data_IF_471074565463
#
_entry.id   IF_471074565463
#
_cell.length_a   1.000
_cell.length_b   1.000
_cell.length_c   1.000
_cell.angle_alpha   90.00
_cell.angle_beta   90.00
_cell.angle_gamma   90.00
#
_symmetry.space_group_name_H-M   'P 1'
#
loop_
_entity.id
_entity.type
_entity.pdbx_description
1 polymer ?
#
# COMPACT_ATOMS: atom_id res chain seq x y z
N UNK A 1 28.73 -10.44 -9.49
CA UNK A 1 27.98 -10.00 -10.18
C UNK A 1 26.47 -9.78 -9.54
N UNK A 2 26.56 -8.43 -9.55
CA UNK A 2 25.04 -7.26 -9.01
C UNK A 2 24.73 -6.40 -9.84
N UNK A 3 24.03 -7.21 -11.27
CA UNK A 3 23.20 -6.10 -12.05
C UNK A 3 22.87 -6.47 -13.15
N UNK A 4 21.69 -7.54 -12.55
CA UNK A 4 21.08 -8.22 -13.53
C UNK A 4 19.70 -7.95 -13.85
N UNK A 5 19.18 -6.91 -14.33
CA UNK A 5 17.91 -6.82 -14.81
C UNK A 5 17.41 -7.71 -15.52
N UNK A 6 15.78 -8.14 -15.67
CA UNK A 6 15.01 -8.93 -16.26
C UNK A 6 13.81 -8.09 -16.95
N UNK A 7 13.73 -8.28 -18.18
CA UNK A 7 11.68 -7.51 -18.09
C UNK A 7 11.06 -8.41 -18.44
N UNK A 8 9.89 -8.08 -18.11
CA UNK A 8 8.26 -9.16 -19.01
C UNK A 8 7.46 -8.27 -18.62
N UNK A 9 6.29 -8.61 -19.73
CA UNK A 9 5.36 -8.11 -20.16
C UNK A 9 3.81 -8.88 -19.80
N UNK A 10 2.99 -8.24 -19.79
CA UNK A 10 1.72 -9.12 -19.32
C UNK A 10 0.67 -8.45 -19.81
N UNK A 11 -0.37 -9.21 -20.30
CA UNK A 11 -1.52 -8.81 -21.01
C UNK A 11 -2.72 -9.52 -20.53
N UNK A 12 -3.72 -8.31 -19.83
CA UNK A 12 -4.68 -8.92 -19.12
C UNK A 12 -5.97 -10.11 -20.41
N UNK A 13 -6.63 -10.69 -20.12
CA UNK A 13 -7.94 -11.45 -20.28
C UNK A 13 -9.33 -10.56 -20.05
N UNK A 14 -10.25 -10.91 -21.23
CA UNK A 14 -11.38 -10.76 -21.00
C UNK A 14 -12.62 -11.29 -22.34
N UNK A 15 -13.89 -11.01 -22.28
CA UNK A 15 -14.57 -11.46 -22.76
C UNK A 15 -14.77 -10.08 -23.78
N UNK A 16 -14.64 -8.73 -23.45
CA UNK A 16 -14.22 -7.53 -24.26
C UNK A 16 -13.36 -6.92 -23.93
N UNK A 17 -13.05 -6.03 -25.36
CA UNK A 17 -12.04 -4.68 -24.86
C UNK A 17 -11.60 -3.63 -23.89
N UNK A 18 -12.89 -3.90 -23.54
CA UNK A 18 -13.56 -2.71 -22.53
C UNK A 18 -13.68 -3.46 -21.13
N UNK A 19 -13.55 -4.96 -20.69
CA UNK A 19 -13.30 -5.60 -19.56
C UNK A 19 -11.95 -6.27 -19.35
N UNK A 20 -11.13 -6.27 -20.15
CA UNK A 20 -9.83 -6.35 -20.37
C UNK A 20 -8.98 -5.02 -19.77
N UNK A 21 -9.50 -3.81 -20.32
CA UNK A 21 -9.24 -2.86 -20.00
C UNK A 21 -9.14 -2.60 -18.45
N UNK A 22 -10.33 -2.66 -18.05
CA UNK A 22 -11.13 -2.20 -16.62
C UNK A 22 -10.09 -3.61 -15.27
N UNK A 23 -9.65 -4.51 -16.20
CA UNK A 23 -8.60 -5.71 -15.37
C UNK A 23 -7.66 -4.79 -15.28
N UNK A 24 -7.11 -4.29 -16.61
CA UNK A 24 -5.36 -3.66 -16.57
C UNK A 24 -5.77 -2.46 -15.51
N UNK A 25 -6.82 -1.28 -15.33
CA UNK A 25 -6.75 0.04 -14.82
C UNK A 25 -7.06 -0.67 -13.01
N UNK A 26 -7.95 -1.69 -13.08
CA UNK A 26 -7.94 -2.53 -12.01
C UNK A 26 -6.14 -2.92 -10.80
N UNK A 27 -5.40 -3.63 -11.53
CA UNK A 27 -4.21 -4.22 -11.51
C UNK A 27 -3.03 -3.21 -11.51
N UNK A 28 -3.32 -2.01 -12.04
CA UNK A 28 -2.21 -0.93 -12.03
C UNK A 28 -3.18 0.17 -10.44
N UNK A 29 -4.01 0.35 -10.31
CA UNK A 29 -4.59 0.82 -9.22
C UNK A 29 -4.02 0.22 -7.96
N UNK A 30 -4.05 -0.68 -7.90
CA UNK A 30 -3.35 -2.10 -6.76
C UNK A 30 -2.29 -1.71 -6.25
N UNK A 31 -1.21 -2.22 -7.36
CA UNK A 31 0.43 -1.50 -7.64
C UNK A 31 0.88 -0.10 -7.23
N UNK A 32 -0.42 0.63 -7.72
CA UNK A 32 0.31 2.45 -7.24
C UNK A 32 0.30 2.55 -5.86
N UNK A 33 -0.38 1.94 -5.05
CA UNK A 33 -0.46 1.61 -3.32
C UNK A 33 1.00 1.17 -3.20
N UNK A 34 1.92 0.55 -4.15
CA UNK A 34 3.24 0.00 -3.67
C UNK A 34 4.25 0.75 -4.31
N UNK A 35 4.25 0.92 -5.73
CA UNK A 35 4.93 1.28 -6.20
C UNK A 35 4.63 1.91 -7.58
N UNK A 36 5.37 3.25 -7.67
CA UNK A 36 4.81 4.46 -8.71
C UNK A 36 5.02 3.83 -10.41
N UNK A 37 3.71 3.53 -10.59
CA UNK A 37 3.34 3.22 -11.98
C UNK A 37 3.21 4.39 -13.16
N UNK A 38 4.08 4.78 -13.78
CA UNK A 38 4.18 5.22 -15.38
C UNK A 38 2.82 4.88 -16.16
N UNK A 39 1.71 5.93 -16.41
CA UNK A 39 1.15 5.92 -17.03
C UNK A 39 0.97 6.81 -18.58
N UNK A 40 2.17 6.27 -20.15
CA UNK A 40 2.46 6.92 -20.68
C UNK A 40 1.07 7.26 -22.28
N UNK A 41 -0.06 7.17 -21.67
CA UNK A 41 -1.11 6.67 -22.99
C UNK A 41 -2.63 8.11 -22.28
N UNK A 42 -2.64 9.13 -23.06
CA UNK A 42 -3.43 10.13 -22.26
C UNK A 42 -5.56 9.37 -22.52
N UNK A 43 -5.52 8.28 -22.89
CA UNK A 43 -6.54 7.99 -22.81
C UNK A 43 -6.76 7.39 -21.56
N UNK A 44 -5.76 6.33 -21.44
CA UNK A 44 -5.34 5.43 -19.96
C UNK A 44 -5.40 6.58 -19.04
N UNK A 45 -4.71 7.39 -18.66
CA UNK A 45 -4.44 8.71 -17.91
C UNK A 45 -5.95 9.03 -17.76
N UNK A 46 -7.16 9.56 -18.53
CA UNK A 46 -8.06 10.02 -18.11
C UNK A 46 -9.39 8.81 -17.49
N UNK A 47 -8.98 7.57 -17.75
CA UNK A 47 -9.49 6.47 -17.22
C UNK A 47 -9.06 6.03 -15.99
N UNK A 48 -7.87 6.52 -15.57
CA UNK A 48 -7.42 6.24 -13.91
C UNK A 48 -7.81 7.67 -13.64
N UNK A 49 -7.94 8.44 -13.69
CA UNK A 49 -7.75 9.99 -12.97
C UNK A 49 -9.82 9.37 -12.73
N UNK A 50 -10.64 9.18 -13.74
CA UNK A 50 -12.01 9.38 -13.68
C UNK A 50 -12.41 8.12 -12.47
N UNK A 51 -11.82 6.91 -12.62
CA UNK A 51 -11.94 6.11 -11.49
C UNK A 51 -10.87 6.29 -10.10
N UNK A 52 -10.10 7.14 -10.19
CA UNK A 52 -9.43 7.29 -9.13
C UNK A 52 -10.63 8.47 -8.10
N UNK A 53 -11.14 9.36 -8.95
CA UNK A 53 -12.14 10.08 -8.59
C UNK A 53 -13.15 9.31 -7.85
N UNK A 54 -13.71 7.96 -8.01
CA UNK A 54 -15.00 7.38 -7.87
C UNK A 54 -14.45 6.50 -6.70
N UNK A 55 -13.06 6.04 -6.19
CA UNK A 55 -12.94 5.57 -4.86
C UNK A 55 -13.51 6.56 -3.88
N UNK A 56 -12.88 7.95 -4.58
CA UNK A 56 -12.54 9.05 -3.00
C UNK A 56 -14.23 9.40 -3.13
N UNK A 57 -15.29 9.11 -3.58
CA UNK A 57 -16.80 9.74 -3.90
C UNK A 57 -17.67 9.58 -3.04
N UNK A 58 -17.87 9.43 -1.30
CA UNK A 58 -18.86 9.14 -0.62
C UNK A 58 -18.93 10.96 -0.22
N UNK A 59 -20.01 11.81 -0.81
CA UNK A 59 -20.30 13.21 -0.32
C UNK A 59 -19.87 14.04 -1.36
N UNK A 60 -20.39 14.49 -2.52
CA UNK A 60 -21.08 15.72 -2.04
C UNK A 60 -21.77 16.17 -4.00
N UNK A 61 -23.18 16.61 -4.02
CA UNK A 61 -23.86 17.10 -4.88
C UNK A 61 -23.33 18.81 -5.41
N UNK A 62 -23.49 19.28 -6.12
CA UNK A 62 -23.82 20.20 -6.92
C UNK A 62 -22.52 21.28 -7.59
N UNK A 63 -22.27 21.08 -8.80
CA UNK A 63 -22.66 22.38 -9.23
C UNK A 63 -21.17 23.49 -9.32
N UNK A 64 -21.01 23.68 -11.13
CA UNK A 64 -20.18 25.01 -11.69
C UNK A 64 -18.55 25.27 -11.64
N UNK A 65 -18.04 25.74 -12.63
CA UNK A 65 -16.89 26.03 -13.14
C UNK A 65 -15.44 26.24 -13.32
N UNK A 66 -14.88 26.17 -13.90
CA UNK A 66 -13.54 26.82 -14.22
C UNK A 66 -12.31 27.43 -12.85
N UNK A 67 -11.24 26.10 -12.75
CA UNK A 67 -10.55 27.28 -13.10
C UNK A 67 -8.67 26.41 -12.95
N UNK A 68 -7.88 26.38 -13.92
CA UNK A 68 -7.27 26.10 -14.02
C UNK A 68 -5.88 26.87 -13.07
N UNK A 69 -5.15 25.61 -12.36
CA UNK A 69 -3.94 25.96 -11.40
C UNK A 69 -3.00 24.71 -12.01
N UNK A 70 -1.98 24.99 -12.54
CA UNK A 70 -0.50 24.55 -12.44
C UNK A 70 -0.18 24.25 -11.73
N UNK A 71 0.19 22.88 -10.99
CA UNK A 71 0.94 22.08 -10.47
C UNK A 71 2.16 22.16 -11.21
N UNK A 72 2.83 23.25 -10.46
CA UNK A 72 4.73 23.26 -10.75
C UNK A 72 5.03 21.98 -10.13
N UNK A 73 5.80 20.92 -10.91
CA UNK A 73 6.63 19.86 -10.42
C UNK A 73 8.04 20.49 -9.53
N UNK A 74 8.82 20.61 -8.46
CA UNK A 74 9.68 20.71 -8.22
C UNK A 74 10.54 19.27 -8.59
N UNK A 75 11.36 19.38 -9.33
CA UNK A 75 12.35 18.37 -9.04
C UNK A 75 13.62 18.10 -8.10
N UNK A 76 13.56 16.99 -7.53
CA UNK A 76 14.07 17.05 -6.89
C UNK A 76 15.22 15.84 -7.18
N UNK A 77 16.64 15.79 -7.01
CA UNK A 77 17.54 14.89 -7.47
C UNK A 77 17.63 13.81 -6.70
N UNK A 78 17.45 12.45 -7.04
CA UNK A 78 17.82 11.16 -6.71
C UNK A 78 19.47 10.98 -5.68
N UNK A 79 19.09 11.54 -4.06
CA UNK A 79 20.40 10.95 -3.71
C UNK A 79 20.65 9.76 -3.70
N UNK A 80 21.73 9.25 -4.79
CA UNK A 80 22.55 8.32 -4.97
C UNK A 80 23.52 8.06 -3.64
N UNK A 81 23.44 7.74 -2.58
CA UNK A 81 23.95 6.91 -1.40
C UNK A 81 24.40 5.59 -0.97
N UNK A 82 24.66 4.89 -2.16
CA UNK A 82 25.32 3.64 -1.81
C UNK A 82 27.05 3.85 -1.65
N UNK A 83 27.52 4.56 -0.38
CA UNK A 83 28.37 4.72 0.27
C UNK A 83 28.27 4.04 1.52
N UNK A 84 28.40 2.82 2.03
CA UNK A 84 29.34 2.32 3.13
C UNK A 84 29.36 2.83 4.09
N UNK A 85 29.14 3.77 5.03
CA UNK A 85 29.73 4.94 5.94
C UNK A 85 29.64 4.02 7.18
N UNK A 86 30.67 3.69 7.93
CA UNK A 86 31.11 3.27 9.16
C UNK A 86 30.17 3.99 10.52
N UNK A 87 28.62 4.10 9.98
CA UNK A 87 28.35 5.15 11.04
C UNK A 87 28.04 4.05 13.00
N UNK A 88 28.56 4.89 13.82
CA UNK A 88 28.47 4.44 15.11
C UNK A 88 26.99 4.34 15.36
N UNK A 89 26.63 3.28 16.33
CA UNK A 89 25.16 2.88 16.69
C UNK A 89 24.35 4.00 17.21
N UNK A 90 25.03 4.67 17.52
CA UNK A 90 24.45 6.11 18.55
C UNK A 90 24.02 7.25 17.61
N UNK A 91 24.69 7.20 16.43
CA UNK A 91 24.30 7.66 14.84
C UNK A 91 23.05 7.11 14.11
N UNK A 92 22.74 5.73 14.34
CA UNK A 92 22.36 5.04 13.81
C UNK A 92 20.64 4.81 14.83
N UNK A 93 20.86 5.07 16.07
CA UNK A 93 19.69 5.29 17.24
C UNK A 93 18.96 6.59 16.52
N UNK A 94 20.11 7.44 16.64
CA UNK A 94 19.36 8.52 16.55
C UNK A 94 18.17 9.10 15.49
N UNK A 95 19.16 8.61 14.00
CA UNK A 95 18.51 8.37 12.61
C UNK A 95 17.38 8.24 12.73
N UNK A 96 16.78 6.52 13.39
CA UNK A 96 15.71 5.67 13.23
C UNK A 96 14.66 6.56 14.74
N UNK A 97 15.45 7.42 15.66
CA UNK A 97 14.19 7.86 16.36
C UNK A 97 13.73 8.91 15.71
N UNK A 98 14.74 10.34 15.47
CA UNK A 98 14.18 11.58 14.65
C UNK A 98 13.19 10.97 12.95
N UNK A 99 13.21 9.82 12.57
CA UNK A 99 12.29 9.62 11.62
C UNK A 99 11.05 9.21 12.36
N UNK A 100 9.90 10.32 12.20
CA UNK A 100 8.76 9.33 12.33
C UNK A 100 8.32 8.12 11.04
N UNK A 101 8.44 6.78 12.03
CA UNK A 101 8.09 5.94 10.83
C UNK A 101 6.79 5.92 10.41
N UNK A 102 6.77 6.18 9.37
CA UNK A 102 5.15 5.47 8.76
C UNK A 102 5.42 4.42 8.37
N UNK A 103 4.75 3.19 8.82
CA UNK A 103 4.64 2.01 8.82
C UNK A 103 4.97 1.49 7.20
N UNK A 104 5.49 1.05 6.50
CA UNK A 104 5.80 0.66 5.07
C UNK A 104 3.95 0.39 4.81
N UNK A 105 3.57 0.52 3.74
CA UNK A 105 2.70 0.60 2.85
C UNK A 105 1.67 -1.06 3.20
N UNK A 106 2.54 -2.06 3.23
CA UNK A 106 2.00 -3.54 3.38
C UNK A 106 1.50 -3.63 4.65
N UNK A 107 1.73 -2.51 5.95
CA UNK A 107 1.49 -2.56 7.11
C UNK A 107 -0.06 -1.57 7.34
N UNK A 108 -0.38 -1.42 6.02
CA UNK A 108 -1.66 -0.52 6.08
C UNK A 108 -3.10 -1.13 5.55
N UNK A 109 -2.33 -2.58 5.20
CA UNK A 109 -3.57 -3.46 4.84
C UNK A 109 -3.52 -4.68 5.68
N UNK A 110 -4.23 -4.58 6.66
CA UNK A 110 -4.90 -6.05 7.23
C UNK A 110 -5.14 -6.93 6.23
N UNK A 111 -4.20 -8.10 6.59
CA UNK A 111 -4.04 -9.32 5.74
C UNK A 111 -5.14 -10.18 6.15
N UNK A 112 -6.15 -10.04 6.80
CA UNK A 112 -7.44 -10.44 7.12
C UNK A 112 -8.33 -9.12 7.36
N UNK A 113 -9.37 -9.08 6.13
CA UNK A 113 -10.94 -8.29 6.17
C UNK A 113 -11.51 -9.26 7.66
N UNK A 114 -12.27 -8.26 7.96
CA UNK A 114 -12.90 -8.53 9.72
C UNK A 114 -14.26 -9.89 9.22
N UNK A 115 -14.46 -10.06 7.96
CA UNK A 115 -15.55 -11.06 7.48
C UNK A 115 -14.73 -12.47 7.21
N UNK A 116 -12.95 -12.81 7.61
CA UNK A 116 -12.62 -14.03 7.28
C UNK A 116 -11.77 -14.16 8.87
N UNK A 117 -12.06 -13.33 9.65
CA UNK A 117 -11.55 -13.60 10.84
C UNK A 117 -12.72 -14.74 11.25
N UNK A 118 -14.22 -14.69 11.22
CA UNK A 118 -14.93 -15.86 12.10
C UNK A 118 -14.58 -17.10 11.29
N UNK A 119 -14.09 -17.62 10.23
CA UNK A 119 -13.66 -19.23 9.77
C UNK A 119 -12.37 -19.52 10.12
N UNK A 120 -11.29 -17.85 10.55
CA UNK A 120 -10.28 -18.65 11.13
C UNK A 120 -10.25 -18.74 12.41
N UNK A 121 -11.14 -18.04 13.44
CA UNK A 121 -11.27 -18.26 14.61
C UNK A 121 -11.99 -19.24 14.90
N UNK A 122 -12.60 -19.99 13.88
CA UNK A 122 -12.95 -21.19 14.10
C UNK A 122 -12.07 -22.81 13.99
N UNK A 123 -11.28 -22.27 13.06
CA UNK A 123 -10.03 -23.11 12.67
C UNK A 123 -9.62 -23.36 14.16
N UNK A 124 -9.13 -22.56 14.66
CA UNK A 124 -8.41 -22.28 15.80
C UNK A 124 -8.71 -22.95 17.23
N UNK A 125 -10.04 -22.81 17.01
CA UNK A 125 -10.59 -23.72 18.64
C UNK A 125 -10.84 -25.47 17.82
N UNK A 126 -10.93 -25.52 16.89
CA UNK A 126 -10.39 -26.83 16.66
C UNK A 126 -9.22 -27.72 17.54
N UNK A 127 -8.10 -26.68 18.29
CA UNK A 127 -7.53 -27.23 19.28
C UNK A 127 -7.99 -26.44 20.46
N UNK A 128 -8.30 -27.58 21.32
CA UNK A 128 -8.51 -26.86 22.74
C UNK A 128 -8.02 -26.46 23.60
N UNK A 129 -6.86 -26.53 23.28
CA UNK A 129 -5.58 -25.45 24.16
C UNK A 129 -5.47 -24.38 23.37
N UNK A 130 -6.70 -23.69 22.45
CA UNK A 130 -6.26 -22.61 21.62
C UNK A 130 -6.78 -21.74 23.11
N UNK A 131 -7.98 -21.56 23.48
CA UNK A 131 -8.84 -20.27 24.35
C UNK A 131 -7.77 -20.53 25.48
N UNK A 132 -7.36 -21.45 26.03
CA UNK A 132 -6.01 -20.96 27.01
C UNK A 132 -5.08 -19.88 26.69
N UNK A 133 -4.36 -20.67 25.48
CA UNK A 133 -3.70 -19.65 25.21
C UNK A 133 -4.21 -18.01 24.46
N UNK A 134 -5.16 -18.06 24.17
CA UNK A 134 -5.79 -16.86 24.13
C UNK A 134 -5.32 -16.12 25.12
N UNK A 135 -6.42 -16.54 26.41
CA UNK A 135 -6.31 -16.14 27.97
C UNK A 135 -5.26 -15.59 27.90
N UNK A 136 -3.82 -16.50 28.19
CA UNK A 136 -2.80 -16.36 28.28
C UNK A 136 -1.71 -14.89 27.69
N UNK A 137 -2.29 -14.62 26.62
CA UNK A 137 -1.68 -13.85 25.31
C UNK A 137 -2.47 -12.47 26.35
N UNK A 138 -3.66 -12.23 26.46
CA UNK A 138 -4.63 -11.36 26.65
C UNK A 138 -3.80 -10.86 28.16
N UNK A 139 -3.49 -11.67 28.76
CA UNK A 139 -2.77 -10.90 30.32
C UNK A 139 -1.48 -10.68 29.68
N UNK A 140 -0.58 -10.83 28.74
CA UNK A 140 0.32 -10.40 28.57
C UNK A 140 0.55 -9.32 28.03
N UNK A 141 -0.49 -9.27 27.50
CA UNK A 141 -0.86 -7.74 26.71
C UNK A 141 -1.17 -6.65 28.01
N UNK A 142 -2.15 -7.30 28.74
CA UNK A 142 -2.39 -5.57 29.59
C UNK A 142 -0.99 -5.59 30.27
N UNK A 143 -0.37 -6.69 30.74
CA UNK A 143 0.79 -6.04 31.44
C UNK A 143 1.52 -5.02 30.75
N UNK A 144 1.82 -5.27 29.71
CA UNK A 144 2.74 -4.31 28.65
C UNK A 144 1.80 -3.02 28.53
N UNK A 145 0.71 -3.04 28.14
CA UNK A 145 -0.04 -1.62 28.21
C UNK A 145 -0.37 -0.74 29.57
N UNK A 146 0.05 -1.52 30.61
CA UNK A 146 0.34 -0.77 32.45
C UNK A 146 1.61 -0.26 32.27
N UNK A 147 2.93 -1.02 31.38
CA UNK A 147 4.14 -0.68 31.81
C UNK A 147 4.67 0.72 31.38
#
# INVERSE_FOLDING_TARGET
EQNECRMFRVQFGGDSKEQMLEHCCSCVRKLAEYVPVQVTDEQSQQLYHSLSQLANGENQVKDTEQNASVLHIPDEPLTDSCLGERRSVTHLAQSVLKKKFELPVMYRHSVWHAQELGPFIRLCLMDQNFPAFVEDVEKELKKLAEG
#
